data_IF_614192288785
#
_entry.id   IF_614192288785
#
_cell.length_a   1.000
_cell.length_b   1.000
_cell.length_c   1.000
_cell.angle_alpha   90.00
_cell.angle_beta   90.00
_cell.angle_gamma   90.00
#
_symmetry.space_group_name_H-M   'P 1'
#
loop_
_entity.id
_entity.type
_entity.pdbx_description
1 polymer ?
#
# COMPACT_ATOMS: atom_id res chain seq x y z
N UNK A 1 -2.42 14.42 19.08
CA UNK A 1 -1.91 13.37 18.53
C UNK A 1 -3.19 12.18 18.53
N UNK A 2 -3.47 11.86 17.45
CA UNK A 2 -4.49 10.85 16.98
C UNK A 2 -3.97 9.15 16.76
N UNK A 3 -4.76 8.64 17.25
CA UNK A 3 -4.77 6.83 16.80
C UNK A 3 -5.85 6.71 16.14
N UNK A 4 -5.44 6.21 14.68
CA UNK A 4 -6.39 5.83 13.94
C UNK A 4 -6.75 4.51 14.01
N UNK A 5 -7.94 3.44 14.04
CA UNK A 5 -8.74 2.12 13.40
C UNK A 5 -9.13 2.56 12.49
N UNK A 6 -8.86 1.41 11.75
CA UNK A 6 -9.95 1.13 10.41
C UNK A 6 -10.12 -0.67 10.19
N UNK A 7 -11.07 -1.09 10.30
CA UNK A 7 -11.69 -2.37 10.62
C UNK A 7 -12.14 -2.73 9.10
N UNK A 8 -12.50 -3.69 8.55
CA UNK A 8 -12.89 -4.16 7.19
C UNK A 8 -12.58 -5.85 7.27
N UNK A 9 -13.87 -6.06 6.28
CA UNK A 9 -13.82 -7.70 5.65
C UNK A 9 -13.76 -7.74 4.29
N UNK A 10 -13.25 -8.49 3.49
CA UNK A 10 -13.45 -8.63 2.38
C UNK A 10 -13.34 -10.62 1.89
N UNK A 11 -14.41 -10.12 0.62
CA UNK A 11 -14.44 -11.74 0.82
C UNK A 11 -14.05 -12.78 -0.49
N UNK A 12 -13.99 -11.07 -1.83
CA UNK A 12 -13.30 -12.05 -2.98
C UNK A 12 -12.09 -11.44 -2.94
N UNK A 13 -11.31 -11.67 -2.20
CA UNK A 13 -9.50 -10.96 -2.33
C UNK A 13 -9.21 -12.00 -0.83
N UNK A 14 -7.48 -12.73 -0.78
CA UNK A 14 -7.18 -13.60 -0.02
C UNK A 14 -6.30 -12.79 0.70
N UNK A 15 -5.78 -12.66 2.34
CA UNK A 15 -5.03 -12.16 3.05
C UNK A 15 -3.77 -11.83 1.76
N UNK A 16 -2.97 -12.91 1.41
CA UNK A 16 -1.76 -12.71 0.38
C UNK A 16 -1.94 -12.15 -0.45
N UNK A 17 -2.09 -11.96 -1.01
CA UNK A 17 -2.54 -10.77 -2.30
C UNK A 17 -3.33 -9.48 -1.47
N UNK A 18 -3.75 -9.32 -0.34
CA UNK A 18 -3.98 -7.92 0.52
C UNK A 18 -3.38 -7.66 0.91
N UNK A 19 -1.89 -8.63 1.46
CA UNK A 19 -1.00 -7.74 2.29
C UNK A 19 0.28 -7.40 0.77
N UNK A 20 0.41 -8.48 -0.39
CA UNK A 20 1.16 -8.19 -0.81
C UNK A 20 1.36 -7.06 -1.75
N UNK A 21 0.13 -6.09 -2.29
CA UNK A 21 -0.62 -4.96 -2.40
C UNK A 21 -0.33 -4.21 -1.82
N UNK A 22 -0.39 -4.02 -0.43
CA UNK A 22 0.31 -2.91 0.11
C UNK A 22 1.70 -3.02 0.87
N UNK A 23 3.01 -4.38 0.94
CA UNK A 23 3.90 -4.18 1.40
C UNK A 23 4.90 -4.42 0.46
N UNK A 24 4.56 -4.93 -0.82
CA UNK A 24 5.95 -5.14 -1.79
C UNK A 24 6.13 -3.65 -2.33
N UNK A 25 7.28 -3.23 -1.94
CA UNK A 25 8.10 -1.94 -2.18
C UNK A 25 7.76 -1.69 -4.05
N UNK A 26 8.42 -2.50 -4.50
CA UNK A 26 8.66 -2.01 -5.93
C UNK A 26 6.80 -2.01 -6.67
N UNK A 27 5.81 -2.95 -6.18
CA UNK A 27 4.77 -2.79 -6.79
C UNK A 27 3.97 -1.91 -6.39
N UNK A 28 4.11 -1.53 -4.73
CA UNK A 28 3.35 -0.67 -4.25
C UNK A 28 3.64 1.15 -4.98
N UNK A 29 4.66 0.81 -5.49
CA UNK A 29 5.33 2.32 -5.97
C UNK A 29 4.56 2.74 -7.24
N UNK A 30 4.53 1.69 -8.18
CA UNK A 30 3.61 1.88 -9.46
C UNK A 30 2.10 2.26 -9.39
N UNK A 31 1.54 1.53 -8.70
CA UNK A 31 -0.21 2.12 -8.07
C UNK A 31 -0.46 3.32 -6.79
N UNK A 32 0.21 3.28 -6.05
CA UNK A 32 -0.20 4.11 -4.90
C UNK A 32 0.64 5.70 -5.35
N UNK A 33 -0.20 6.28 -6.30
CA UNK A 33 0.30 7.67 -6.59
C UNK A 33 0.54 8.65 -5.93
N UNK A 34 0.49 8.72 -4.44
CA UNK A 34 1.13 9.30 -3.40
C UNK A 34 2.26 8.94 -2.35
N UNK A 35 2.89 7.82 -3.20
CA UNK A 35 4.47 7.20 -3.12
C UNK A 35 5.24 8.24 -3.83
N UNK A 36 6.22 9.10 -3.45
CA UNK A 36 7.25 9.52 -4.26
C UNK A 36 8.44 8.61 -3.86
N UNK A 37 8.42 8.00 -2.85
CA UNK A 37 9.76 7.12 -2.86
C UNK A 37 9.49 6.36 -1.95
N UNK A 38 9.68 4.79 -2.24
CA UNK A 38 9.43 3.64 -1.48
C UNK A 38 10.50 2.51 -1.48
N UNK A 39 11.43 2.70 -0.57
CA UNK A 39 12.81 1.79 -0.62
C UNK A 39 13.32 0.86 0.73
N UNK A 40 13.41 -0.58 0.09
CA UNK A 40 14.19 -1.40 1.02
C UNK A 40 15.95 -1.27 1.30
N UNK A 41 15.94 -0.62 2.54
CA UNK A 41 17.14 0.16 2.94
C UNK A 41 17.75 -1.50 2.95
N UNK A 42 17.35 -1.79 4.10
CA UNK A 42 17.97 -3.45 4.73
C UNK A 42 17.01 -4.77 4.60
N UNK A 43 17.47 -5.91 4.67
CA UNK A 43 16.38 -6.78 4.93
C UNK A 43 17.37 -8.17 6.01
N UNK A 44 16.98 -8.39 6.72
CA UNK A 44 17.50 -8.94 7.50
C UNK A 44 16.33 -10.36 8.44
N UNK A 45 16.06 -11.30 7.75
CA UNK A 45 14.82 -12.51 8.14
C UNK A 45 13.47 -11.29 8.04
N UNK A 46 12.50 -11.90 8.54
CA UNK A 46 11.30 -11.17 9.33
C UNK A 46 11.51 -9.66 9.45
N UNK A 47 12.69 -9.17 9.03
CA UNK A 47 13.16 -7.39 9.63
C UNK A 47 13.41 -6.95 8.60
N UNK A 48 12.57 -6.18 7.71
CA UNK A 48 12.65 -5.02 6.76
C UNK A 48 12.57 -3.56 7.28
N UNK A 49 13.92 -3.04 7.07
CA UNK A 49 14.02 -1.22 6.95
C UNK A 49 13.55 -0.48 5.79
N UNK A 50 12.37 0.18 5.87
CA UNK A 50 12.53 0.43 4.68
C UNK A 50 12.22 2.17 4.97
N UNK A 51 12.57 3.10 3.89
CA UNK A 51 12.50 4.54 3.75
C UNK A 51 11.33 4.79 2.87
N UNK A 52 10.31 5.62 3.26
CA UNK A 52 8.77 5.76 2.68
C UNK A 52 8.78 7.42 2.68
N UNK A 53 8.79 8.17 1.73
CA UNK A 53 8.05 9.40 0.93
C UNK A 53 7.09 9.75 0.53
N UNK A 54 6.46 10.12 1.18
CA UNK A 54 5.09 10.61 1.32
C UNK A 54 4.49 11.92 0.60
N UNK A 55 3.83 11.88 -0.79
CA UNK A 55 2.93 13.25 -0.93
C UNK A 55 2.17 13.75 0.12
N UNK A 56 2.34 15.50 0.30
CA UNK A 56 1.42 15.90 1.28
C UNK A 56 0.59 16.80 0.45
N UNK A 57 -0.44 17.07 0.41
CA UNK A 57 -1.25 18.14 0.03
C UNK A 57 -0.20 19.92 0.41
N UNK A 58 -0.04 20.41 -0.34
CA UNK A 58 0.22 21.57 -0.88
C UNK A 58 -0.47 22.59 0.46
N UNK A 59 0.21 23.73 1.31
CA UNK A 59 1.51 24.36 0.87
C UNK A 59 2.47 22.84 1.67
N UNK A 60 1.87 21.80 2.42
CA UNK A 60 2.33 20.75 3.66
C UNK A 60 4.06 20.28 2.54
N UNK A 61 5.33 19.72 3.24
CA UNK A 61 6.07 19.00 2.32
C UNK A 61 5.98 17.75 2.41
N UNK A 62 6.66 16.99 1.52
CA UNK A 62 6.40 15.59 2.02
C UNK A 62 7.16 14.52 3.00
N UNK A 63 6.30 14.32 3.60
CA UNK A 63 7.06 13.21 5.20
C UNK A 63 8.29 12.03 4.49
N UNK A 64 8.94 12.24 5.45
CA UNK A 64 9.53 11.11 4.88
C UNK A 64 9.86 10.34 6.56
N UNK A 65 9.19 8.70 6.15
CA UNK A 65 9.09 8.07 7.43
C UNK A 65 10.74 7.09 7.34
N UNK A 66 11.10 6.42 8.05
CA UNK A 66 11.95 5.39 7.63
C UNK A 66 11.73 4.49 9.29
N UNK A 67 11.19 2.92 8.89
CA UNK A 67 10.64 2.61 9.91
C UNK A 67 11.18 1.28 9.78
N UNK A 68 11.21 0.13 10.64
CA UNK A 68 11.21 -1.32 10.54
C UNK A 68 9.77 -1.83 10.66
N UNK A 69 9.51 -2.65 10.24
CA UNK A 69 8.74 -3.76 9.53
C UNK A 69 9.04 -4.70 10.05
N UNK A 70 7.97 -5.61 10.64
CA UNK A 70 8.20 -7.37 10.91
C UNK A 70 6.79 -7.75 10.29
N UNK A 71 7.02 -8.79 10.04
CA UNK A 71 5.82 -9.94 9.35
C UNK A 71 6.08 -11.04 10.48
N UNK A 72 4.51 -11.34 10.89
CA UNK A 72 4.77 -12.64 11.78
C UNK A 72 3.32 -13.36 10.66
N UNK A 73 3.24 -14.95 10.72
CA UNK A 73 2.22 -15.55 10.43
C UNK A 73 2.31 -16.91 11.39
N UNK A 74 0.77 -16.86 11.69
CA UNK A 74 0.32 -18.03 12.41
C UNK A 74 -0.66 -18.35 11.81
N UNK A 75 -0.17 -20.26 11.25
CA UNK A 75 -1.04 -20.67 10.54
C UNK A 75 -2.01 -21.88 10.94
N UNK A 76 -1.89 -21.67 12.48
CA UNK A 76 -2.73 -22.02 13.42
C UNK A 76 -4.27 -21.32 14.04
N UNK A 77 -4.02 -19.72 13.77
CA UNK A 77 -5.07 -18.77 13.44
C UNK A 77 -5.46 -18.55 11.88
N UNK A 78 -4.44 -18.84 11.17
CA UNK A 78 -4.89 -18.10 10.14
C UNK A 78 -4.90 -16.61 9.88
N UNK A 79 -3.77 -16.30 10.92
CA UNK A 79 -3.71 -14.52 11.41
C UNK A 79 -2.28 -14.33 10.76
N UNK A 80 -1.81 -12.84 9.94
CA UNK A 80 -0.63 -12.42 9.53
C UNK A 80 -1.04 -11.13 10.68
N UNK A 81 0.12 -10.70 10.57
CA UNK A 81 0.11 -9.50 12.02
C UNK A 81 1.36 -8.81 11.25
N UNK A 82 1.63 -7.44 10.62
CA UNK A 82 2.40 -6.61 10.27
C UNK A 82 2.47 -5.36 11.30
N UNK A 83 3.67 -5.42 11.89
CA UNK A 83 4.10 -4.58 12.76
C UNK A 83 5.15 -3.38 12.15
N UNK A 84 4.83 -1.91 12.19
CA UNK A 84 5.92 -1.07 11.41
C UNK A 84 6.40 -0.11 12.49
N UNK A 85 7.67 0.09 13.10
CA UNK A 85 7.54 1.17 13.91
C UNK A 85 8.45 2.05 13.39
N UNK A 86 8.85 3.51 13.94
CA UNK A 86 10.03 4.41 13.41
C UNK A 86 11.51 4.28 13.95
N UNK A 87 12.00 4.09 13.21
CA UNK A 87 13.43 3.98 13.59
C UNK A 87 14.37 5.44 14.21
N UNK A 88 15.07 5.15 15.45
CA UNK A 88 15.30 6.55 15.53
C UNK A 88 16.37 7.53 14.55
N UNK A 89 15.87 9.21 14.11
CA UNK A 89 16.12 9.90 13.23
C UNK A 89 17.68 9.98 13.05
N UNK A 90 18.71 9.45 13.98
CA UNK A 90 20.00 9.87 14.23
C UNK A 90 20.37 8.79 13.44
N UNK A 91 20.01 7.60 12.86
CA UNK A 91 20.72 6.55 12.58
C UNK A 91 20.85 6.68 11.08
N UNK A 92 19.52 7.34 10.55
CA UNK A 92 19.38 7.37 9.04
C UNK A 92 19.34 8.55 8.53
N UNK A 93 20.07 8.98 7.78
CA UNK A 93 20.05 10.82 7.28
C UNK A 93 18.40 10.60 6.57
N UNK A 94 18.01 11.99 6.81
CA UNK A 94 16.93 12.06 6.03
C UNK A 94 17.34 13.58 5.09
N UNK A 95 16.52 13.60 4.27
CA UNK A 95 16.31 14.67 2.62
C UNK A 95 15.76 16.01 3.59
N UNK A 96 16.84 17.02 3.50
CA UNK A 96 16.28 18.30 3.90
C UNK A 96 14.87 19.27 2.86
N UNK A 97 14.27 17.91 1.61
CA UNK A 97 13.49 18.45 0.92
C UNK A 97 12.00 18.12 1.83
N UNK A 98 12.21 17.06 2.66
CA UNK A 98 11.34 16.40 3.49
C UNK A 98 11.37 16.78 5.10
N UNK A 99 9.86 16.32 5.26
CA UNK A 99 9.33 16.63 6.99
C UNK A 99 9.93 15.09 7.22
N UNK A 100 11.26 14.98 8.24
CA UNK A 100 11.44 13.77 9.10
C UNK A 100 10.28 13.77 9.83
N UNK A 101 9.18 12.28 9.57
CA UNK A 101 8.53 11.86 10.83
C UNK A 101 9.84 11.20 12.30
N UNK A 102 9.43 11.27 13.19
CA UNK A 102 10.06 11.16 14.48
C UNK A 102 9.17 10.09 15.30
N UNK A 103 7.72 10.19 15.23
CA UNK A 103 6.57 9.42 15.71
C UNK A 103 5.95 8.75 14.19
N UNK A 104 6.30 7.47 14.50
CA UNK A 104 5.08 6.58 13.63
C UNK A 104 5.45 5.03 13.84
N UNK A 105 3.65 4.58 14.09
CA UNK A 105 3.81 3.09 14.42
C UNK A 105 2.69 3.04 13.93
N UNK A 106 2.21 1.73 12.90
CA UNK A 106 1.37 0.92 12.78
C UNK A 106 1.69 -0.81 12.43
N UNK A 107 0.12 -1.00 12.99
CA UNK A 107 -0.34 -2.33 12.99
C UNK A 107 -0.93 -2.94 12.24
N UNK A 108 -0.92 -3.67 11.39
CA UNK A 108 -1.68 -4.44 11.02
C UNK A 108 -2.16 -5.99 10.60
N UNK A 109 -3.29 -6.32 11.55
CA UNK A 109 -3.93 -8.24 12.08
C UNK A 109 -4.58 -8.13 10.65
N UNK A 110 -4.44 -9.54 10.06
CA UNK A 110 -4.96 -9.74 8.96
C UNK A 110 -5.28 -11.54 8.93
N UNK A 111 -7.20 -11.40 9.51
CA UNK A 111 -7.52 -13.14 9.63
C UNK A 111 -8.26 -13.42 8.39
N UNK A 112 -7.73 -14.21 7.83
CA UNK A 112 -8.18 -15.33 6.82
C UNK A 112 -9.46 -16.40 7.24
N UNK A 113 -10.94 -15.72 6.36
CA UNK A 113 -11.91 -17.08 6.62
C UNK A 113 -11.69 -18.04 6.74
N UNK A 114 -10.34 -18.65 5.77
CA UNK A 114 -10.17 -20.14 5.93
C UNK A 114 -9.00 -19.92 6.08
N UNK A 115 -8.34 -20.50 5.06
CA UNK A 115 -6.98 -21.01 4.57
C UNK A 115 -6.60 -19.46 3.86
N UNK A 116 -5.02 -19.08 3.76
CA UNK A 116 -4.28 -17.69 4.10
C UNK A 116 -4.44 -17.80 2.44
N UNK A 117 -4.30 -18.42 1.56
CA UNK A 117 -4.62 -18.35 0.17
C UNK A 117 -6.04 -18.51 -0.46
N UNK A 118 -7.14 -18.73 0.37
CA UNK A 118 -8.64 -18.08 0.26
C UNK A 118 -8.93 -17.32 -0.02
N UNK A 119 -9.97 -16.93 -0.84
CA UNK A 119 -10.24 -15.46 -0.63
C UNK A 119 -11.64 -15.75 0.78
N UNK A 120 -11.85 -14.00 1.22
CA UNK A 120 -12.03 -13.95 2.47
C UNK A 120 -11.09 -13.72 3.71
N UNK A 121 -10.89 -12.27 3.83
CA UNK A 121 -10.04 -11.98 5.40
C UNK A 121 -11.28 -11.11 5.54
N UNK A 122 -10.69 -10.98 7.24
CA UNK A 122 -10.89 -9.61 8.08
C UNK A 122 -9.64 -8.69 8.18
N UNK A 123 -9.58 -7.42 8.63
CA UNK A 123 -8.38 -6.72 8.77
C UNK A 123 -9.05 -6.29 9.58
N UNK A 124 -7.55 -5.94 10.81
CA UNK A 124 -7.60 -4.84 11.09
C UNK A 124 -6.19 -3.45 11.49
N UNK A 125 -6.33 -2.18 10.88
CA UNK A 125 -5.38 -1.85 11.21
C UNK A 125 -5.55 -0.47 12.05
N UNK A 126 -4.28 -0.70 12.41
CA UNK A 126 -4.04 0.30 13.63
C UNK A 126 -2.60 1.46 13.26
N UNK A 127 -3.03 2.41 13.42
CA UNK A 127 -2.27 3.72 13.01
C UNK A 127 -1.91 4.81 13.81
N UNK A 128 -0.39 4.95 14.29
CA UNK A 128 -0.56 6.07 15.10
C UNK A 128 0.74 7.22 14.79
N UNK A 129 0.72 8.52 14.27
CA UNK A 129 1.55 9.13 13.38
C UNK A 129 1.78 10.49 14.00
N UNK A 130 2.78 11.36 14.63
CA UNK A 130 2.88 12.66 14.77
C UNK A 130 3.47 13.23 13.45
N UNK A 131 2.77 13.74 12.22
CA UNK A 131 3.12 14.66 10.86
C UNK A 131 3.62 15.59 11.51
N UNK A 132 4.53 16.06 11.85
CA UNK A 132 5.15 17.52 12.41
C UNK A 132 4.66 18.63 11.86
N UNK A 133 3.40 18.60 12.04
CA UNK A 133 3.14 19.82 11.12
C UNK A 133 1.23 19.53 12.10
N UNK A 134 0.63 20.97 12.22
CA UNK A 134 -0.75 21.32 12.17
C UNK A 134 -1.30 20.88 11.09
N UNK A 135 -2.14 19.71 11.15
CA UNK A 135 -3.08 19.74 10.07
C UNK A 135 -4.50 20.08 10.22
N UNK A 136 -5.07 20.90 9.12
CA UNK A 136 -6.09 21.38 9.25
C UNK A 136 -7.42 20.62 9.50
N UNK A 137 -8.58 20.94 10.23
CA UNK A 137 -9.53 19.71 9.91
C UNK A 137 -10.24 20.11 9.03
N UNK A 138 -10.40 20.29 7.94
CA UNK A 138 -10.68 20.13 6.61
C UNK A 138 -9.87 18.93 5.75
N UNK A 139 -8.93 18.99 5.84
CA UNK A 139 -8.03 18.34 5.55
C UNK A 139 -7.84 16.76 6.44
N UNK A 140 -7.89 16.92 7.47
CA UNK A 140 -7.93 15.60 8.28
C UNK A 140 -9.45 15.06 7.97
N UNK A 141 -10.49 15.65 7.85
CA UNK A 141 -12.04 15.04 7.79
C UNK A 141 -12.10 14.59 6.09
N UNK A 142 -11.36 15.19 5.26
CA UNK A 142 -11.38 14.90 3.92
C UNK A 142 -9.86 13.09 3.65
N UNK A 143 -8.91 13.39 4.94
CA UNK A 143 -8.27 12.13 4.52
C UNK A 143 -9.61 11.07 5.14
N UNK A 144 -9.71 11.02 6.27
CA UNK A 144 -10.42 9.84 6.52
C UNK A 144 -11.89 9.71 5.90
N UNK A 145 -12.43 10.72 5.12
CA UNK A 145 -13.94 10.14 4.31
C UNK A 145 -13.43 9.89 3.41
N UNK A 146 -12.62 10.24 2.72
CA UNK A 146 -12.52 10.22 1.15
C UNK A 146 -10.82 9.17 1.02
N UNK A 147 -10.12 9.78 1.05
CA UNK A 147 -8.56 9.47 1.35
C UNK A 147 -8.23 7.84 1.84
N UNK A 148 -8.57 7.37 2.99
CA UNK A 148 -8.57 6.15 3.60
C UNK A 148 -9.26 5.34 2.80
N UNK A 149 -10.68 5.65 2.37
CA UNK A 149 -11.79 4.71 1.59
C UNK A 149 -11.34 4.63 0.32
N UNK A 150 -10.53 5.29 -0.22
CA UNK A 150 -9.85 5.60 -1.87
C UNK A 150 -8.77 4.61 -1.68
N UNK A 151 -8.01 4.50 -1.04
CA UNK A 151 -6.81 3.79 -0.14
C UNK A 151 -7.21 2.47 -0.31
N UNK A 152 -8.12 1.64 0.31
CA UNK A 152 -8.71 0.32 0.32
C UNK A 152 -9.24 -0.09 -0.54
N UNK A 153 -10.38 0.45 -1.55
CA UNK A 153 -10.44 0.34 -2.65
C UNK A 153 -9.42 -0.10 -3.70
N UNK A 154 -8.38 1.04 -3.45
CA UNK A 154 -7.28 0.36 -4.82
C UNK A 154 -6.55 -0.39 -4.10
N UNK A 155 -6.27 -0.75 -2.61
CA UNK A 155 -6.14 -2.05 -2.10
C UNK A 155 -6.51 -3.46 -2.51
N UNK A 156 -8.09 -3.41 -2.83
CA UNK A 156 -9.18 -4.45 -3.26
C UNK A 156 -8.27 -4.72 -4.70
N UNK A 157 -8.62 -3.44 -5.94
CA UNK A 157 -8.48 -3.67 -6.85
C UNK A 157 -7.48 -4.28 -7.28
N UNK A 158 -5.96 -3.85 -7.38
CA UNK A 158 -5.06 -4.37 -7.30
C UNK A 158 -4.86 -6.03 -6.67
N UNK A 159 -5.52 -6.35 -5.57
CA UNK A 159 -5.52 -7.69 -4.74
C UNK A 159 -6.29 -8.20 -6.08
N UNK A 160 -7.16 -8.29 -6.38
CA UNK A 160 -8.41 -8.58 -7.87
C UNK A 160 -6.88 -8.64 -8.78
N UNK A 161 -6.50 -7.76 -9.16
CA UNK A 161 -5.64 -7.59 -10.98
C UNK A 161 -4.76 -8.54 -10.58
N UNK A 162 -3.88 -8.68 -9.23
CA UNK A 162 -2.61 -9.83 -9.01
C UNK A 162 -3.29 -11.25 -9.23
N UNK A 163 -4.44 -11.52 -7.90
CA UNK A 163 -5.00 -12.77 -7.96
C UNK A 163 -5.32 -13.53 -9.31
N UNK A 164 -5.77 -12.51 -10.59
CA UNK A 164 -6.28 -13.51 -11.90
C UNK A 164 -4.88 -13.58 -12.74
N UNK A 165 -3.96 -11.99 -12.62
CA UNK A 165 -2.64 -12.14 -13.74
C UNK A 165 -1.35 -13.23 -12.86
N UNK A 166 -1.39 -13.25 -11.77
CA UNK A 166 -0.19 -14.33 -11.02
C UNK A 166 -0.65 -15.96 -11.11
N UNK A 167 -0.12 -17.06 -11.68
CA UNK A 167 0.43 -18.09 -11.27
C UNK A 167 0.08 -18.08 -9.57
N UNK A 168 -0.55 -19.23 -8.94
CA UNK A 168 0.71 -19.22 -7.10
C UNK A 168 1.99 -19.67 -7.59
N UNK A 169 2.34 -18.60 -6.24
CA UNK A 169 3.60 -19.11 -5.90
C UNK A 169 5.01 -17.79 -6.82
N UNK A 170 4.39 -17.18 -7.59
CA UNK A 170 4.96 -15.66 -8.38
C UNK A 170 5.25 -14.33 -7.50
N UNK A 171 6.23 -13.30 -7.70
CA UNK A 171 6.60 -12.38 -7.21
C UNK A 171 5.47 -11.30 -7.98
N UNK A 172 5.02 -10.52 -6.99
CA UNK A 172 4.25 -9.29 -7.22
C UNK A 172 4.70 -8.33 -8.08
N UNK A 173 5.72 -8.58 -8.26
CA UNK A 173 6.88 -7.21 -9.40
C UNK A 173 6.90 -7.90 -10.58
N UNK A 174 6.79 -9.42 -10.90
CA UNK A 174 6.21 -9.84 -12.58
C UNK A 174 5.20 -9.30 -12.90
N UNK A 175 3.75 -9.15 -12.17
CA UNK A 175 3.09 -8.71 -12.60
C UNK A 175 2.66 -7.46 -13.54
N UNK A 176 3.80 -6.75 -12.97
CA UNK A 176 3.89 -5.19 -13.58
C UNK A 176 4.14 -5.61 -15.51
N UNK A 177 5.23 -6.07 -15.73
CA UNK A 177 4.88 -6.23 -16.64
C UNK A 177 4.50 -6.81 -17.68
N UNK A 178 3.24 -8.02 -17.09
CA UNK A 178 2.17 -8.51 -17.64
C UNK A 178 0.68 -7.20 -17.71
N UNK A 179 0.99 -6.38 -16.57
CA UNK A 179 0.09 -4.89 -17.15
C UNK A 179 0.34 -3.65 -17.94
N UNK A 180 1.59 -3.66 -17.94
CA UNK A 180 2.22 -2.82 -18.93
C UNK A 180 1.99 -3.40 -20.32
N UNK A 181 1.91 -4.70 -20.31
CA UNK A 181 2.00 -5.00 -21.61
C UNK A 181 0.83 -5.25 -22.06
N UNK A 182 0.05 -5.83 -21.26
CA UNK A 182 -1.69 -5.49 -21.42
C UNK A 182 -1.69 -4.03 -21.96
N UNK A 183 -1.99 -2.94 -21.26
CA UNK A 183 -2.17 -1.57 -21.26
C UNK A 183 -1.64 -0.91 -22.40
N UNK A 184 -0.06 -1.87 -23.11
CA UNK A 184 0.44 -1.19 -23.95
C UNK A 184 -0.07 -1.69 -25.30
N UNK A 185 -0.70 -2.86 -25.21
CA UNK A 185 -1.34 -4.01 -26.22
C UNK A 185 -2.82 -2.94 -26.72
N UNK A 186 -3.54 -2.81 -25.52
CA UNK A 186 -4.73 -2.06 -25.55
C UNK A 186 -4.55 -0.83 -26.26
N UNK A 187 -3.34 -0.28 -25.82
CA UNK A 187 -2.78 1.12 -26.56
C UNK A 187 -2.97 1.11 -28.00
N UNK A 188 -3.00 0.49 -28.62
CA UNK A 188 -2.39 -0.04 -29.89
C UNK A 188 -3.42 -0.60 -30.93
N UNK A 189 -4.59 -0.46 -30.49
CA UNK A 189 -5.61 -1.45 -31.05
C UNK A 189 -7.24 0.06 -30.86
N UNK A 190 -6.20 1.22 -31.59
CA UNK A 190 -7.53 2.17 -31.65
C UNK A 190 -7.52 1.95 -33.58
N UNK A 191 -8.54 0.99 -34.26
CA UNK A 191 -9.12 1.11 -35.16
C UNK A 191 -10.05 2.12 -35.65
N UNK A 192 -9.54 2.75 -36.38
CA UNK A 192 -10.13 4.14 -36.83
C UNK A 192 -12.14 3.77 -37.45
N UNK A 193 -12.84 4.03 -36.76
CA UNK A 193 -14.41 3.92 -37.38
C UNK A 193 -14.52 4.77 -37.95
N UNK A 194 -14.48 4.45 -39.67
CA UNK A 194 -14.90 4.74 -40.92
C UNK A 194 -16.38 5.01 -40.63
N UNK A 195 -16.47 6.72 -40.31
CA UNK A 195 -18.29 7.04 -40.78
C UNK A 195 -18.70 7.22 -42.04
N UNK A 196 -19.12 5.76 -42.80
CA UNK A 196 -19.48 6.70 -44.15
C UNK A 196 -20.86 7.23 -43.91
N UNK A 197 -21.16 8.59 -44.55
CA UNK A 197 -21.91 8.67 -44.70
C UNK A 197 -22.84 8.05 -45.84
N UNK A 198 -24.53 7.96 -45.78
CA UNK A 198 -25.51 7.23 -46.61
C UNK A 198 -26.22 7.82 -46.89
N UNK A 199 -26.31 8.91 -47.53
CA UNK A 199 -27.63 9.76 -48.25
C UNK A 199 -28.36 10.93 -47.19
#
# INVERSE_FOLDING_TARGET
MYEYKCVGSYYDISPNYFLDVQNEVEFRRQWDSNVMRLELLKEEDEHELIRWVQKYPYPLYPREYVYARRTWVSEDSHTIIVDSEVVPTHLIPGSPKNVRVATYRSRMAVRSHKELEDHGLDFVLTYFDNPEANIPRSVYNWMVNHGGPYFLRQVRKYALIISVCLPKNQDCSEVFRIIVLCNTILSIKRVPILMRRQL
#
